data_IF_388568245665
#
_entry.id   IF_388568245665
#
_cell.length_a   1.000
_cell.length_b   1.000
_cell.length_c   1.000
_cell.angle_alpha   90.00
_cell.angle_beta   90.00
_cell.angle_gamma   90.00
#
_symmetry.space_group_name_H-M   'P 1'
#
loop_
_entity.id
_entity.type
_entity.pdbx_description
1 polymer ?
#
# COMPACT_ATOMS: atom_id res chain seq x y z
N UNK A 1 -18.46 4.42 15.99
CA UNK A 1 -17.63 3.41 15.80
C UNK A 1 -17.00 3.95 14.31
N UNK A 2 -17.98 3.69 13.40
CA UNK A 2 -17.54 3.95 11.77
C UNK A 2 -17.06 5.14 11.25
N UNK A 3 -17.51 6.56 11.71
CA UNK A 3 -16.27 7.41 11.20
C UNK A 3 -15.14 7.23 12.37
N UNK A 4 -15.01 7.17 13.33
CA UNK A 4 -13.43 6.83 13.99
C UNK A 4 -13.07 5.71 13.77
N UNK A 5 -13.69 4.70 12.53
CA UNK A 5 -12.77 4.00 11.80
C UNK A 5 -12.02 4.18 10.71
N UNK A 6 -12.07 5.79 10.21
CA UNK A 6 -12.01 6.31 8.90
C UNK A 6 -12.53 5.58 7.79
N UNK A 7 -13.90 4.75 8.05
CA UNK A 7 -14.33 3.78 6.66
C UNK A 7 -13.28 2.50 6.19
N UNK A 8 -12.64 2.65 6.98
CA UNK A 8 -11.31 1.39 7.18
C UNK A 8 -12.18 -0.13 6.83
N UNK A 9 -11.92 -0.67 6.03
CA UNK A 9 -13.06 -2.13 6.09
C UNK A 9 -12.25 -3.20 7.09
N UNK A 10 -10.79 -3.37 7.22
CA UNK A 10 -10.23 -4.21 8.26
C UNK A 10 -10.44 -3.49 9.45
N UNK A 11 -10.07 -2.59 9.85
CA UNK A 11 -10.48 -1.73 11.12
C UNK A 11 -12.03 -2.26 11.83
N UNK A 12 -12.97 -1.88 10.76
CA UNK A 12 -14.47 -1.77 11.05
C UNK A 12 -14.37 -3.78 11.32
N UNK A 13 -14.00 -4.41 10.44
CA UNK A 13 -14.10 -5.90 10.98
C UNK A 13 -13.46 -6.41 12.36
N UNK A 14 -12.08 -6.02 12.41
CA UNK A 14 -11.04 -6.52 13.47
C UNK A 14 -12.41 -5.51 14.77
N UNK A 15 -12.85 -4.29 15.08
CA UNK A 15 -13.92 -3.58 16.05
C UNK A 15 -15.15 -3.73 16.03
N UNK A 16 -15.63 -4.43 14.91
CA UNK A 16 -16.65 -5.38 14.85
C UNK A 16 -16.92 -6.64 15.36
N UNK A 17 -15.62 -7.77 15.38
CA UNK A 17 -15.60 -8.51 15.73
C UNK A 17 -15.34 -8.12 17.33
N UNK A 18 -14.49 -7.60 17.51
CA UNK A 18 -14.72 -7.47 18.80
C UNK A 18 -15.11 -6.92 20.06
N UNK A 19 -16.66 -6.31 19.36
CA UNK A 19 -17.82 -5.98 19.95
C UNK A 19 -19.21 -6.78 19.58
N UNK A 20 -18.70 -7.72 19.36
CA UNK A 20 -19.78 -8.88 19.12
C UNK A 20 -20.21 -9.43 20.51
N UNK A 21 -21.58 -9.15 21.14
CA UNK A 21 -22.37 -9.55 22.03
C UNK A 21 -21.98 -8.79 23.27
N UNK A 22 -21.24 -7.49 22.62
CA UNK A 22 -20.96 -6.44 23.83
C UNK A 22 -21.99 -5.71 24.35
N UNK A 23 -22.02 -5.39 25.44
CA UNK A 23 -23.24 -4.24 26.08
C UNK A 23 -23.01 -3.15 25.59
N UNK A 24 -24.45 -2.08 25.86
CA UNK A 24 -24.51 -0.67 25.05
C UNK A 24 -23.29 0.23 25.51
N UNK A 25 -23.20 -0.19 27.08
CA UNK A 25 -21.93 0.74 27.84
C UNK A 25 -20.65 0.17 26.73
N UNK A 26 -20.32 -0.91 26.66
CA UNK A 26 -18.22 -1.15 25.65
C UNK A 26 -18.77 -0.86 24.40
N UNK A 27 -19.84 -0.33 24.12
CA UNK A 27 -20.15 0.01 22.18
C UNK A 27 -19.82 1.86 22.52
N UNK A 28 -20.04 2.39 23.57
CA UNK A 28 -20.34 3.64 23.41
C UNK A 28 -19.21 4.49 23.88
N UNK A 29 -18.19 3.39 25.04
CA UNK A 29 -16.78 3.74 25.52
C UNK A 29 -16.20 3.27 24.59
N UNK A 30 -16.20 2.32 23.56
CA UNK A 30 -15.10 2.05 22.12
C UNK A 30 -15.44 3.41 21.59
N UNK A 31 -16.51 3.73 21.36
CA UNK A 31 -17.11 5.06 20.06
C UNK A 31 -15.78 6.09 20.65
N UNK A 32 -16.40 6.51 21.91
CA UNK A 32 -15.44 7.40 22.31
C UNK A 32 -13.96 7.22 22.22
N UNK A 33 -13.85 6.12 22.92
CA UNK A 33 -11.75 5.71 22.72
C UNK A 33 -11.78 5.93 21.25
N UNK A 34 -12.66 5.57 20.23
CA UNK A 34 -12.15 5.84 19.02
C UNK A 34 -12.32 7.57 18.29
N UNK A 35 -13.00 7.99 19.16
CA UNK A 35 -13.04 9.71 18.45
C UNK A 35 -11.68 10.42 19.11
N UNK A 36 -11.28 9.86 20.31
CA UNK A 36 -9.78 10.14 21.00
C UNK A 36 -8.55 9.78 20.56
N UNK A 37 -8.72 8.78 19.47
CA UNK A 37 -7.65 7.64 19.05
C UNK A 37 -6.88 8.26 18.03
N UNK A 38 -5.47 8.54 18.05
CA UNK A 38 -4.66 9.71 17.07
C UNK A 38 -4.47 8.33 16.19
N UNK A 39 -5.07 7.18 15.72
CA UNK A 39 -4.87 5.69 15.12
C UNK A 39 -4.51 6.72 13.54
N UNK A 40 -5.63 7.34 13.08
CA UNK A 40 -5.16 7.64 11.72
C UNK A 40 -4.30 8.85 11.60
N UNK A 41 -3.81 10.13 12.54
CA UNK A 41 -2.76 10.54 12.83
C UNK A 41 -1.62 10.26 12.14
N UNK A 42 -1.60 8.56 13.07
CA UNK A 42 -0.37 7.97 13.10
C UNK A 42 -0.34 7.73 11.15
N UNK A 43 -1.24 7.40 10.85
CA UNK A 43 -1.27 6.49 9.30
C UNK A 43 -1.10 8.01 8.42
N UNK A 44 -2.02 9.00 8.41
CA UNK A 44 -1.04 10.28 7.81
C UNK A 44 0.41 10.72 8.28
N UNK A 45 1.27 9.94 9.14
CA UNK A 45 2.24 10.23 9.47
C UNK A 45 3.35 9.00 8.82
N UNK A 46 2.51 8.37 8.53
CA UNK A 46 3.31 7.17 7.70
C UNK A 46 3.21 7.48 6.45
N UNK A 47 2.23 7.63 6.01
CA UNK A 47 1.72 8.37 4.86
C UNK A 47 2.73 9.01 3.79
N UNK A 48 2.36 10.23 4.40
CA UNK A 48 3.29 11.70 4.42
C UNK A 48 4.86 11.50 4.03
N UNK A 49 5.41 10.34 4.45
CA UNK A 49 7.36 10.14 4.07
C UNK A 49 6.62 9.59 2.92
N UNK A 50 6.04 7.91 2.99
CA UNK A 50 5.55 7.37 1.70
C UNK A 50 5.40 8.30 0.80
N UNK A 51 4.46 8.89 0.38
CA UNK A 51 3.75 10.24 -0.53
C UNK A 51 5.03 10.83 -0.92
N UNK A 52 6.26 11.42 0.09
CA UNK A 52 7.39 12.16 -0.53
C UNK A 52 8.41 11.22 -1.24
N UNK A 53 8.17 10.09 -1.11
CA UNK A 53 8.83 9.25 -1.83
C UNK A 53 8.97 8.97 -3.40
N UNK A 54 7.26 9.13 -3.50
CA UNK A 54 6.82 8.78 -4.93
C UNK A 54 7.02 10.02 -5.73
N UNK A 55 6.88 11.30 -4.96
CA UNK A 55 6.60 12.72 -5.68
C UNK A 55 8.51 12.91 -6.48
N UNK A 56 9.26 11.68 -5.75
CA UNK A 56 10.83 12.32 -6.89
C UNK A 56 10.59 10.96 -7.69
N UNK A 57 9.79 10.09 -8.42
CA UNK A 57 9.57 9.28 -9.80
C UNK A 57 8.88 10.21 -11.05
N UNK A 58 9.52 10.12 -11.41
CA UNK A 58 8.80 10.54 -13.13
C UNK A 58 8.01 9.81 -13.48
N UNK A 59 6.53 10.68 -14.41
CA UNK A 59 5.34 10.02 -14.14
C UNK A 59 5.34 8.36 -14.33
N UNK A 60 6.28 7.84 -15.50
CA UNK A 60 6.45 6.76 -15.78
C UNK A 60 6.79 5.42 -14.89
N UNK A 61 7.54 6.35 -14.22
CA UNK A 61 8.20 5.34 -12.61
C UNK A 61 6.81 5.00 -11.75
N UNK A 62 6.02 6.31 -11.12
CA UNK A 62 5.31 6.31 -10.82
C UNK A 62 3.96 5.08 -11.31
N UNK A 63 3.36 5.56 -12.30
CA UNK A 63 2.77 4.11 -12.83
C UNK A 63 3.12 2.63 -13.13
N UNK A 64 4.58 2.61 -13.14
CA UNK A 64 5.43 1.14 -13.21
C UNK A 64 4.94 0.85 -11.90
N UNK A 65 5.18 1.71 -10.53
CA UNK A 65 4.56 1.50 -9.16
C UNK A 65 3.34 0.81 -8.76
N UNK A 66 2.47 1.86 -9.25
CA UNK A 66 0.92 1.88 -9.18
C UNK A 66 0.62 0.47 -10.22
N UNK A 67 1.15 0.04 -11.03
CA UNK A 67 0.94 -1.36 -11.90
C UNK A 67 1.03 -2.38 -10.84
N UNK A 68 1.85 -2.28 -9.50
CA UNK A 68 1.49 -3.82 -8.40
C UNK A 68 0.63 -3.47 -7.43
N UNK A 69 -0.31 -2.58 -7.95
CA UNK A 69 -1.61 -2.54 -6.98
C UNK A 69 -2.37 -3.74 -7.39
N UNK A 70 -2.70 -4.06 -9.07
CA UNK A 70 -3.21 -5.05 -9.77
C UNK A 70 -2.81 -6.29 -9.15
N UNK A 71 -1.62 -6.81 -8.61
CA UNK A 71 -1.42 -7.89 -7.99
C UNK A 71 -1.68 -8.48 -6.56
N UNK A 72 -1.99 -9.88 -6.50
CA UNK A 72 -2.67 -10.04 -5.00
C UNK A 72 -1.81 -9.41 -3.59
N UNK A 73 -2.64 -9.08 -3.17
CA UNK A 73 -1.75 -8.42 -1.49
C UNK A 73 -1.10 -9.83 -1.12
N UNK A 74 0.67 -9.80 -0.59
CA UNK A 74 1.02 -10.84 0.31
C UNK A 74 1.73 -11.44 -0.67
N UNK A 75 1.86 -11.25 -2.08
CA UNK A 75 2.02 -12.56 -2.98
C UNK A 75 4.04 -11.89 -3.65
N UNK A 76 4.65 -13.02 -4.16
CA UNK A 76 5.97 -12.47 -4.06
C UNK A 76 5.36 -12.26 -6.31
N UNK A 77 6.04 -11.24 -6.87
CA UNK A 77 5.90 -11.23 -8.11
C UNK A 77 7.40 -11.68 -8.58
N UNK A 78 7.11 -12.57 -9.66
CA UNK A 78 8.18 -12.82 -10.53
C UNK A 78 8.80 -11.54 -11.23
N UNK A 79 9.68 -11.13 -10.85
CA UNK A 79 10.74 -9.78 -11.24
C UNK A 79 10.78 -9.47 -12.99
N UNK A 80 11.16 -11.01 -13.73
CA UNK A 80 11.08 -10.64 -15.24
C UNK A 80 9.47 -10.96 -15.40
N UNK A 81 8.84 -11.52 -15.28
CA UNK A 81 7.07 -10.88 -15.56
C UNK A 81 6.72 -9.97 -15.27
N UNK A 82 7.12 -9.00 -14.47
CA UNK A 82 7.05 -7.47 -14.17
C UNK A 82 7.67 -6.89 -15.31
N UNK A 83 9.14 -7.11 -15.16
CA UNK A 83 9.40 -6.46 -16.67
C UNK A 83 9.05 -6.54 -17.69
N UNK A 84 8.70 -7.70 -18.36
CA UNK A 84 8.14 -7.65 -19.81
C UNK A 84 6.36 -6.91 -19.85
N UNK A 85 5.63 -7.10 -18.50
CA UNK A 85 4.58 -6.22 -18.54
C UNK A 85 4.62 -5.04 -18.72
N UNK A 86 5.55 -4.32 -18.10
CA UNK A 86 6.09 -2.64 -18.03
C UNK A 86 6.74 -2.31 -19.36
N UNK A 87 7.45 -3.46 -20.39
CA UNK A 87 7.59 -3.13 -21.78
C UNK A 87 6.40 -2.93 -22.51
N UNK A 88 6.04 -3.85 -22.17
CA UNK A 88 4.38 -3.91 -23.12
C UNK A 88 3.51 -3.42 -22.77
N UNK A 89 2.86 -2.83 -21.73
CA UNK A 89 2.13 -1.47 -21.29
C UNK A 89 3.10 -0.32 -21.56
N UNK A 90 4.19 0.16 -21.37
CA UNK A 90 4.58 1.62 -21.65
C UNK A 90 4.81 1.77 -22.98
N UNK A 91 5.18 0.60 -23.84
CA UNK A 91 5.02 0.98 -25.44
C UNK A 91 6.56 1.97 -26.27
N UNK A 92 7.46 1.96 -25.01
CA UNK A 92 8.50 2.62 -25.06
C UNK A 92 10.04 1.95 -25.78
N UNK A 93 9.93 1.67 -27.02
CA UNK A 93 10.98 0.98 -27.46
C UNK A 93 11.82 -0.24 -27.15
N UNK A 94 10.97 -1.92 -26.88
CA UNK A 94 11.49 -3.24 -26.00
C UNK A 94 12.52 -2.91 -25.31
N UNK A 95 12.93 -1.96 -24.51
CA UNK A 95 14.12 -1.81 -23.63
C UNK A 95 13.91 -2.66 -22.54
N UNK A 96 14.46 -3.65 -22.43
CA UNK A 96 14.10 -4.66 -20.74
C UNK A 96 15.42 -3.91 -20.02
N UNK A 97 16.15 -2.95 -20.34
CA UNK A 97 17.02 -2.69 -19.85
C UNK A 97 16.57 -1.06 -18.80
N UNK A 98 15.21 -0.48 -19.75
CA UNK A 98 14.64 0.18 -18.90
C UNK A 98 14.07 -0.03 -18.04
N UNK A 99 12.94 -0.99 -18.30
CA UNK A 99 12.53 -1.70 -17.27
C UNK A 99 13.20 -2.34 -15.66
N UNK A 100 14.34 -2.88 -16.40
CA UNK A 100 15.01 -2.84 -14.83
C UNK A 100 15.75 -2.24 -14.15
N UNK A 101 15.73 -0.84 -14.59
CA UNK A 101 16.49 0.55 -14.46
C UNK A 101 15.47 0.91 -13.49
N UNK A 102 13.62 1.03 -13.67
CA UNK A 102 12.47 1.15 -12.63
C UNK A 102 12.80 0.36 -11.83
N UNK A 103 13.00 -1.13 -12.10
CA UNK A 103 12.94 -2.11 -11.02
C UNK A 103 13.88 -1.93 -10.07
N UNK A 104 15.31 -1.57 -10.16
CA UNK A 104 16.16 -1.09 -9.25
C UNK A 104 16.46 0.34 -8.60
N UNK A 105 15.55 1.08 -9.33
CA UNK A 105 15.13 2.59 -8.76
C UNK A 105 14.28 2.16 -7.47
N UNK A 106 13.15 1.78 -7.92
CA UNK A 106 12.10 1.38 -7.01
C UNK A 106 12.41 0.41 -5.77
N UNK A 107 13.36 -0.68 -6.03
CA UNK A 107 14.13 -1.68 -4.62
C UNK A 107 15.01 -0.06 -4.27
N UNK A 108 15.93 0.62 -4.71
CA UNK A 108 16.49 1.28 -3.93
C UNK A 108 16.29 2.21 -3.08
N UNK A 109 15.09 3.01 -3.26
CA UNK A 109 14.14 3.55 -2.66
C UNK A 109 12.95 3.09 -1.38
N UNK A 110 13.58 1.77 -1.14
CA UNK A 110 12.86 0.53 -0.48
C UNK A 110 11.24 0.70 -0.78
N UNK A 111 10.46 1.17 -2.11
CA UNK A 111 9.16 0.84 -3.01
C UNK A 111 9.16 -0.43 -3.12
N UNK A 112 10.07 -1.49 -2.93
CA UNK A 112 9.55 -2.72 -3.44
C UNK A 112 10.98 -3.57 -2.49
N UNK A 113 10.75 -4.87 -2.65
CA UNK A 113 12.36 -5.70 -1.85
C UNK A 113 11.93 -6.85 -2.87
N UNK A 114 13.21 -7.00 -3.18
CA UNK A 114 13.54 -8.11 -4.13
C UNK A 114 14.38 -9.27 -3.29
N UNK A 115 13.63 -10.90 -4.01
CA UNK A 115 14.15 -11.66 -2.94
C UNK A 115 15.29 -12.32 -4.60
N UNK A 116 16.36 -13.08 -3.80
CA UNK A 116 16.99 -13.99 -5.00
C UNK A 116 16.12 -15.47 -4.90
N UNK A 117 16.21 -15.96 -6.19
CA UNK A 117 15.68 -17.43 -5.85
C UNK A 117 16.71 -18.31 -5.25
N UNK A 118 16.34 -19.20 -3.95
CA UNK A 118 16.85 -19.83 -3.42
C UNK A 118 16.39 -21.16 -3.83
#
# INVERSE_FOLDING_TARGET
IVKGCNCHPLALEVIGKSLKNAEIGEWRSKAESLQNAQIFDEYEKILRPLYTSLQDLTPTERECFMDLSSFPNNKRIRAAALMDMWVHTRGQNEDRSRAYNILMKLADRHLIELFKRT
#
